data_IF_603287727612
#
_entry.id   IF_603287727612
#
_cell.length_a   1.000
_cell.length_b   1.000
_cell.length_c   1.000
_cell.angle_alpha   90.00
_cell.angle_beta   90.00
_cell.angle_gamma   90.00
#
_symmetry.space_group_name_H-M   'P 1'
#
loop_
_entity.id
_entity.type
_entity.pdbx_description
1 polymer ?
#
# COMPACT_ATOMS: atom_id res chain seq x y z
N UNK A 1 15.58 8.09 4.09
CA UNK A 1 15.77 6.90 4.42
C UNK A 1 15.99 6.59 5.68
N UNK A 2 15.93 5.24 6.70
CA UNK A 2 15.98 5.10 7.63
C UNK A 2 16.91 4.11 7.78
N UNK A 3 17.94 3.47 8.87
CA UNK A 3 18.90 2.72 9.31
C UNK A 3 19.16 2.54 10.83
N UNK A 4 19.22 1.97 11.12
CA UNK A 4 20.16 1.50 12.42
C UNK A 4 20.96 1.48 12.89
N UNK A 5 21.45 2.70 13.73
CA UNK A 5 23.00 3.22 13.61
C UNK A 5 23.05 3.64 15.44
N UNK A 6 24.24 4.12 16.01
CA UNK A 6 23.60 4.83 17.39
C UNK A 6 23.46 6.82 16.81
N UNK A 7 23.81 7.12 17.90
CA UNK A 7 22.85 8.60 17.70
C UNK A 7 23.45 9.28 17.20
N UNK A 8 23.48 10.27 16.69
CA UNK A 8 23.94 11.45 15.80
C UNK A 8 23.57 12.65 15.96
N UNK A 9 23.83 13.37 15.78
CA UNK A 9 22.80 14.96 16.23
C UNK A 9 22.08 14.95 14.50
N UNK A 10 20.91 15.93 14.38
CA UNK A 10 20.56 16.09 13.62
C UNK A 10 21.47 16.87 12.61
N UNK A 11 21.29 17.31 11.45
CA UNK A 11 22.81 17.89 10.57
C UNK A 11 23.85 17.40 10.46
N UNK A 12 24.35 16.29 10.84
CA UNK A 12 25.58 15.53 10.97
C UNK A 12 25.61 15.19 9.63
N UNK A 13 26.64 15.21 8.87
CA UNK A 13 26.93 14.60 7.72
C UNK A 13 27.58 13.59 7.45
N UNK A 14 27.07 12.32 6.90
CA UNK A 14 27.47 10.89 6.78
C UNK A 14 28.10 10.65 5.06
N UNK A 15 29.13 9.76 5.01
CA UNK A 15 29.32 9.16 3.84
C UNK A 15 29.24 7.43 4.13
N UNK A 16 29.00 6.79 2.66
CA UNK A 16 29.08 5.35 2.77
C UNK A 16 29.78 4.90 1.55
N UNK A 17 30.34 3.95 1.81
CA UNK A 17 31.05 3.05 0.11
C UNK A 17 30.14 1.61 0.45
N UNK A 18 30.20 1.16 -0.89
CA UNK A 18 29.97 0.11 -0.79
C UNK A 18 30.54 -1.22 -0.59
N UNK A 19 31.83 -1.05 -0.94
CA UNK A 19 32.99 -2.10 -0.52
C UNK A 19 34.02 -1.29 -0.12
N UNK A 20 35.08 -1.50 0.80
CA UNK A 20 36.41 -1.29 1.19
C UNK A 20 37.64 -2.24 0.86
N UNK A 21 37.07 -3.02 -0.17
CA UNK A 21 38.56 -3.58 -0.84
C UNK A 21 39.20 -2.96 -1.51
N UNK A 22 40.09 -2.94 -1.55
CA UNK A 22 41.41 -2.32 -2.77
C UNK A 22 41.31 -2.48 -3.92
N UNK A 23 40.34 -3.76 -4.74
CA UNK A 23 40.63 -3.71 -6.08
C UNK A 23 39.35 -3.38 -6.57
N UNK A 24 38.83 -2.61 -6.04
CA UNK A 24 37.94 -1.45 -6.49
C UNK A 24 38.50 -0.50 -7.35
N UNK A 25 38.68 -0.02 -8.73
CA UNK A 25 39.28 0.98 -9.07
C UNK A 25 38.02 2.18 -9.39
N UNK A 26 38.43 3.59 -9.48
CA UNK A 26 37.64 4.70 -9.46
C UNK A 26 37.20 5.29 -8.17
N UNK A 27 35.39 6.19 -8.59
CA UNK A 27 35.22 6.80 -6.88
C UNK A 27 34.56 5.38 -6.18
N UNK A 28 34.56 5.34 -4.89
CA UNK A 28 34.37 4.65 -4.32
C UNK A 28 32.88 5.12 -3.32
N UNK A 29 33.12 6.17 -3.27
CA UNK A 29 31.63 7.04 -2.35
C UNK A 29 30.23 6.74 -2.81
N UNK A 30 29.53 5.45 -2.55
CA UNK A 30 27.91 5.35 -3.28
C UNK A 30 27.20 6.29 -2.44
N UNK A 31 27.05 7.31 -1.27
CA UNK A 31 26.19 7.82 -0.58
C UNK A 31 26.79 8.80 -0.38
N UNK A 32 26.32 9.92 0.11
CA UNK A 32 26.52 11.05 1.14
C UNK A 32 25.22 11.49 1.26
N UNK A 33 25.00 11.72 2.80
CA UNK A 33 24.02 12.79 3.21
C UNK A 33 24.06 13.40 4.77
N UNK A 34 23.14 14.06 5.19
CA UNK A 34 22.85 14.32 6.31
C UNK A 34 21.52 13.56 7.27
N UNK A 35 22.23 13.49 8.86
CA UNK A 35 20.93 13.02 9.65
C UNK A 35 19.95 14.42 9.38
N UNK A 36 18.56 13.38 9.28
CA UNK A 36 17.63 14.59 9.49
C UNK A 36 16.87 14.64 10.65
N UNK A 37 16.77 13.52 11.48
CA UNK A 37 15.58 13.33 12.42
C UNK A 37 16.21 11.78 13.13
N UNK A 38 15.58 11.72 14.70
CA UNK A 38 16.27 10.74 15.59
C UNK A 38 15.14 10.19 16.39
N UNK A 39 14.59 8.78 15.54
CA UNK A 39 13.69 8.41 16.12
C UNK A 39 13.36 6.71 16.86
N UNK A 40 13.50 6.69 17.94
CA UNK A 40 13.26 5.04 18.57
C UNK A 40 12.55 4.04 17.32
N UNK A 41 10.95 4.65 16.90
CA UNK A 41 10.11 3.95 16.23
C UNK A 41 9.75 4.90 15.19
N UNK A 42 9.76 4.39 13.82
CA UNK A 42 9.45 4.90 13.20
C UNK A 42 8.06 4.28 11.99
N UNK A 43 7.35 5.30 11.72
CA UNK A 43 5.99 4.27 10.56
C UNK A 43 6.49 4.44 9.32
N UNK A 44 7.03 3.66 8.50
CA UNK A 44 7.47 3.25 7.30
C UNK A 44 5.99 2.58 6.91
N UNK A 45 5.19 2.82 5.61
CA UNK A 45 4.49 1.91 5.48
C UNK A 45 4.55 1.75 4.09
N UNK A 46 4.66 0.89 3.29
CA UNK A 46 4.42 0.41 2.28
C UNK A 46 2.79 -0.05 1.23
N UNK A 47 2.95 0.51 0.13
CA UNK A 47 1.75 0.63 -0.67
C UNK A 47 1.24 -1.27 -1.14
N UNK A 48 0.32 -1.64 -0.13
CA UNK A 48 0.25 -2.93 -0.57
C UNK A 48 -1.09 -3.13 -1.61
N UNK A 49 -1.19 -3.65 -2.83
CA UNK A 49 -1.98 -3.96 -3.86
C UNK A 49 -3.03 -5.35 -4.01
N UNK A 50 -4.22 -5.21 -3.37
CA UNK A 50 -4.45 -6.39 -3.08
C UNK A 50 -5.39 -7.15 -4.47
N UNK A 51 -5.66 -7.95 -5.18
CA UNK A 51 -5.69 -8.87 -6.38
C UNK A 51 -7.68 -9.27 -6.16
N UNK A 52 -8.17 -9.03 -6.44
CA UNK A 52 -9.66 -9.41 -6.16
C UNK A 52 -10.54 -9.36 -7.69
N UNK A 53 -11.30 -10.70 -7.17
CA UNK A 53 -12.32 -10.89 -8.38
C UNK A 53 -13.52 -10.21 -8.75
N UNK A 54 -13.94 -9.33 -9.75
CA UNK A 54 -15.65 -9.23 -9.17
C UNK A 54 -16.22 -10.07 -9.93
N UNK A 55 -17.68 -10.45 -9.15
CA UNK A 55 -18.43 -11.45 -10.13
C UNK A 55 -19.58 -11.18 -10.75
N UNK A 56 -19.79 -10.10 -10.06
CA UNK A 56 -21.33 -9.34 -10.28
C UNK A 56 -21.23 -7.74 -10.44
N UNK A 57 -21.86 -7.25 -11.51
CA UNK A 57 -21.73 -5.86 -11.88
C UNK A 57 -23.02 -5.24 -12.24
N UNK A 58 -23.80 -4.59 -11.51
CA UNK A 58 -24.62 -4.07 -11.85
C UNK A 58 -24.18 -2.73 -12.35
N UNK A 59 -25.27 -0.89 -12.10
CA UNK A 59 -24.93 -0.39 -12.99
C UNK A 59 -23.90 0.67 -12.25
N UNK A 60 -24.01 1.10 -10.78
CA UNK A 60 -23.16 1.64 -9.84
C UNK A 60 -22.86 0.76 -8.88
N UNK A 61 -23.27 -0.57 -8.89
CA UNK A 61 -22.86 -1.47 -7.46
C UNK A 61 -22.59 -2.35 -8.46
N UNK A 62 -21.39 -3.08 -7.36
CA UNK A 62 -20.26 -4.12 -8.38
C UNK A 62 -20.12 -5.57 -6.67
N UNK A 63 -20.67 -6.14 -7.19
CA UNK A 63 -19.81 -7.94 -5.99
C UNK A 63 -18.48 -8.00 -6.27
N UNK A 64 -17.77 -8.31 -5.24
CA UNK A 64 -16.23 -8.63 -5.29
C UNK A 64 -16.16 -9.81 -4.07
N UNK A 65 -15.27 -10.26 -4.89
CA UNK A 65 -14.97 -11.35 -4.01
C UNK A 65 -12.99 -12.20 -4.30
N UNK A 66 -12.61 -12.97 -3.16
CA UNK A 66 -11.04 -13.34 -2.99
C UNK A 66 -10.28 -12.09 -3.05
N UNK A 67 -10.61 -10.64 -2.23
CA UNK A 67 -9.97 -9.70 -2.12
C UNK A 67 -10.14 -10.20 -0.55
N UNK A 68 -10.78 -10.46 0.49
CA UNK A 68 -10.66 -10.70 1.75
C UNK A 68 -11.13 -12.46 2.31
N UNK A 69 -10.60 -12.87 3.51
CA UNK A 69 -10.77 -14.35 3.36
C UNK A 69 -11.64 -14.39 4.75
N UNK A 70 -11.87 -13.58 5.17
CA UNK A 70 -13.39 -13.37 6.63
C UNK A 70 -14.02 -12.23 6.31
N UNK A 71 -15.31 -12.74 6.81
CA UNK A 71 -16.27 -11.56 6.85
C UNK A 71 -16.20 -10.57 7.88
N UNK A 72 -15.56 -10.83 8.93
CA UNK A 72 -14.97 -10.13 9.70
C UNK A 72 -14.08 -9.28 9.40
N UNK A 73 -12.79 -9.51 8.47
CA UNK A 73 -11.97 -8.48 7.55
C UNK A 73 -12.60 -7.39 6.66
N UNK A 74 -14.02 -8.11 6.12
CA UNK A 74 -14.38 -7.35 5.79
C UNK A 74 -15.23 -5.96 6.09
N UNK A 75 -15.66 -6.07 7.50
CA UNK A 75 -16.43 -5.41 8.29
C UNK A 75 -15.55 -4.31 8.67
N UNK A 76 -13.96 -4.66 8.93
CA UNK A 76 -13.86 -3.75 9.25
C UNK A 76 -12.84 -2.61 8.03
N UNK A 77 -12.97 -3.16 7.18
CA UNK A 77 -13.04 -1.88 5.88
C UNK A 77 -14.46 -1.87 5.48
N UNK A 78 -15.48 -1.96 6.46
CA UNK A 78 -16.72 -1.07 6.24
C UNK A 78 -16.34 0.38 5.80
N UNK A 79 -16.81 1.29 5.01
CA UNK A 79 -17.35 2.50 4.64
C UNK A 79 -15.98 3.52 4.19
N UNK A 80 -14.78 2.51 3.98
CA UNK A 80 -13.66 2.28 3.50
C UNK A 80 -13.40 2.66 1.98
N UNK A 81 -13.21 4.08 1.57
CA UNK A 81 -13.22 4.49 -0.04
C UNK A 81 -11.85 4.07 -0.31
N UNK A 82 -12.40 3.30 -1.90
CA UNK A 82 -11.97 2.93 -2.60
C UNK A 82 -11.64 3.40 -3.94
N UNK A 83 -11.18 3.13 -4.88
CA UNK A 83 -10.53 3.66 -6.37
C UNK A 83 -10.30 2.60 -7.33
N UNK A 84 -10.78 2.46 -8.42
CA UNK A 84 -10.26 1.73 -9.32
C UNK A 84 -9.16 2.41 -10.35
N UNK A 85 -8.47 1.39 -10.40
CA UNK A 85 -7.18 1.70 -12.00
C UNK A 85 -7.89 2.44 -13.02
N UNK A 86 -8.94 2.50 -13.35
CA UNK A 86 -10.12 3.94 -14.10
C UNK A 86 -10.09 4.90 -12.93
N UNK A 87 -9.58 5.21 -12.16
CA UNK A 87 -10.11 6.45 -11.48
C UNK A 87 -11.35 6.57 -11.26
N UNK A 88 -12.15 5.42 -10.76
CA UNK A 88 -13.83 5.73 -10.44
C UNK A 88 -13.60 5.51 -8.99
N UNK A 89 -13.90 5.84 -8.22
CA UNK A 89 -14.39 6.27 -6.61
C UNK A 89 -15.38 5.64 -6.07
N UNK A 90 -15.16 4.61 -5.13
CA UNK A 90 -16.33 4.03 -4.95
C UNK A 90 -15.82 3.86 -3.24
N UNK A 91 -16.86 2.76 -2.72
CA UNK A 91 -16.86 2.47 -0.88
C UNK A 91 -17.36 1.26 -0.57
N UNK A 92 -16.96 0.61 0.25
CA UNK A 92 -17.55 -0.74 0.93
C UNK A 92 -19.06 -0.61 1.70
N UNK A 93 -20.13 -1.45 1.17
CA UNK A 93 -21.39 -0.66 1.55
C UNK A 93 -21.68 -1.78 2.41
N UNK A 94 -21.13 -2.93 1.98
CA UNK A 94 -21.85 -4.55 3.24
C UNK A 94 -20.87 -5.54 2.47
N UNK A 95 -20.63 -6.16 3.56
CA UNK A 95 -20.02 -7.22 3.88
C UNK A 95 -21.40 -8.63 3.44
N UNK A 96 -20.98 -9.70 2.60
CA UNK A 96 -21.62 -10.79 1.96
C UNK A 96 -21.58 -11.90 3.39
N UNK A 97 -22.28 -12.64 3.53
CA UNK A 97 -22.04 -13.53 4.21
C UNK A 97 -21.42 -15.16 3.85
N UNK A 98 -21.86 -15.42 1.93
CA UNK A 98 -21.67 -16.25 0.99
C UNK A 98 -21.32 -15.62 -0.51
N UNK A 99 -20.19 -15.81 -1.23
CA UNK A 99 -19.12 -16.06 -0.58
C UNK A 99 -18.02 -15.60 0.35
N UNK A 100 -17.20 -16.33 1.25
CA UNK A 100 -16.51 -16.13 3.04
C UNK A 100 -15.97 -14.69 1.99
N UNK A 101 -15.71 -13.89 2.88
CA UNK A 101 -15.26 -12.89 2.35
C UNK A 101 -15.23 -11.99 1.57
N UNK A 102 -16.52 -12.40 0.96
CA UNK A 102 -16.92 -11.23 -0.48
C UNK A 102 -17.89 -10.19 0.12
N UNK A 103 -18.01 -8.76 -0.69
CA UNK A 103 -18.94 -7.53 -0.69
C UNK A 103 -19.54 -6.86 -1.53
N UNK A 104 -20.12 -5.96 -1.33
CA UNK A 104 -20.74 -4.88 -1.87
C UNK A 104 -20.27 -3.89 -2.05
N UNK A 105 -19.79 -2.84 -2.85
CA UNK A 105 -19.49 -2.08 -3.15
C UNK A 105 -19.83 -1.22 -4.34
N UNK A 106 -20.03 0.17 -3.42
CA UNK A 106 -20.80 0.79 -4.75
C UNK A 106 -20.15 2.09 -5.00
N UNK A 107 -19.63 2.64 -6.67
CA UNK A 107 -18.91 3.28 -7.15
C UNK A 107 -19.48 4.47 -7.92
N UNK A 108 -19.00 5.46 -8.12
CA UNK A 108 -19.60 6.94 -8.75
C UNK A 108 -20.41 6.77 -10.30
N UNK A 109 -19.48 5.54 -10.93
CA UNK A 109 -19.53 5.49 -11.89
C UNK A 109 -19.76 3.56 -12.55
N UNK A 110 -20.25 2.95 -13.30
CA UNK A 110 -19.88 1.72 -13.36
C UNK A 110 -18.67 1.51 -13.94
N UNK A 111 -18.00 0.29 -12.85
CA UNK A 111 -16.77 -0.50 -13.26
C UNK A 111 -16.68 -1.15 -14.52
N UNK A 112 -15.62 -1.30 -14.95
CA UNK A 112 -15.33 -2.27 -15.74
C UNK A 112 -14.87 -3.64 -15.52
N UNK A 113 -15.76 -4.82 -15.98
CA UNK A 113 -15.59 -6.63 -15.67
C UNK A 113 -14.35 -7.14 -15.13
N UNK A 114 -12.78 -6.08 -15.70
CA UNK A 114 -11.63 -6.37 -14.83
C UNK A 114 -11.01 -5.13 -14.45
N UNK A 115 -11.73 -4.47 -13.69
CA UNK A 115 -11.12 -3.07 -13.09
C UNK A 115 -10.46 -4.14 -11.82
N UNK A 116 -9.32 -3.21 -11.66
CA UNK A 116 -8.11 -3.41 -10.74
C UNK A 116 -8.53 -2.28 -9.45
N UNK A 117 -8.74 -3.06 -8.60
CA UNK A 117 -9.62 -2.42 -7.02
C UNK A 117 -8.13 -1.54 -6.36
N UNK A 118 -7.84 -0.47 -5.59
CA UNK A 118 -6.80 -0.05 -4.85
C UNK A 118 -7.79 0.68 -3.69
N UNK A 119 -7.36 0.34 -2.15
CA UNK A 119 -7.05 1.17 -1.49
C UNK A 119 -7.21 2.46 -0.89
N UNK A 120 -7.80 3.41 -1.22
CA UNK A 120 -7.46 5.18 -1.30
C UNK A 120 -7.14 5.49 0.52
N UNK A 121 -5.97 5.97 0.73
CA UNK A 121 -5.39 6.52 1.98
C UNK A 121 -5.99 7.65 2.26
#
# INVERSE_FOLDING_TARGET
MMFYRPVSLPSTGFCMSSSLSGDTPGFRISTMGAVLDIDHSVKIAKKLKLKRVTYKIFKNTVFIKDMFSSVLAVAKFEEVNMKTVSKIRGHIEKELLKPNGAFQATFEDKSLKNSRFIHQD
#
